data_IF_401529186815
#
_entry.id   IF_401529186815
#
_cell.length_a   1.000
_cell.length_b   1.000
_cell.length_c   1.000
_cell.angle_alpha   90.00
_cell.angle_beta   90.00
_cell.angle_gamma   90.00
#
_symmetry.space_group_name_H-M   'P 1'
#
loop_
_entity.id
_entity.type
_entity.pdbx_description
1 polymer ?
#
# COMPACT_ATOMS: atom_id res chain seq x y z
N UNK A 1 7.48 3.32 10.49
CA UNK A 1 6.62 3.67 9.94
C UNK A 1 5.27 5.07 10.99
N UNK A 2 4.96 4.65 12.09
CA UNK A 2 4.45 5.77 12.96
C UNK A 2 5.36 7.49 13.07
N UNK A 3 6.70 6.88 13.14
CA UNK A 3 7.44 8.25 13.32
C UNK A 3 7.29 9.15 11.43
N UNK A 4 7.59 8.70 10.73
CA UNK A 4 7.04 8.94 9.49
C UNK A 4 6.29 9.35 8.82
N UNK A 5 4.91 8.43 9.40
CA UNK A 5 3.75 9.10 9.09
C UNK A 5 3.42 10.39 10.16
N UNK A 6 4.10 10.33 11.24
CA UNK A 6 3.69 11.93 11.90
C UNK A 6 4.38 13.12 11.07
N UNK A 7 5.38 12.69 10.66
CA UNK A 7 6.14 13.95 10.33
C UNK A 7 6.27 14.25 8.93
N UNK A 8 5.14 13.45 8.02
CA UNK A 8 4.36 14.03 6.67
C UNK A 8 2.94 14.78 7.16
N UNK A 9 2.49 14.01 8.33
CA UNK A 9 1.56 14.36 8.47
C UNK A 9 1.52 16.08 9.38
N UNK A 10 2.52 16.50 9.80
CA UNK A 10 2.87 18.05 10.30
C UNK A 10 3.52 18.44 8.39
N UNK A 11 4.10 18.14 7.79
CA UNK A 11 4.63 18.69 7.04
C UNK A 11 3.33 18.94 5.76
N UNK A 12 2.45 18.01 5.47
CA UNK A 12 1.33 18.32 4.93
C UNK A 12 0.64 19.22 5.00
N UNK A 13 -0.30 19.36 6.63
CA UNK A 13 -0.73 20.14 7.32
C UNK A 13 -0.13 21.20 7.29
N UNK A 14 1.03 21.87 7.14
CA UNK A 14 1.92 23.18 7.04
C UNK A 14 1.55 23.61 5.93
N UNK A 15 1.61 22.86 4.36
CA UNK A 15 1.62 23.13 3.28
C UNK A 15 -0.07 23.33 3.06
N UNK A 16 -0.95 22.22 3.71
CA UNK A 16 -2.96 22.76 3.23
C UNK A 16 -3.30 23.82 3.58
N UNK A 17 -2.82 24.20 5.17
CA UNK A 17 -3.33 25.35 5.76
C UNK A 17 -2.92 26.70 4.84
N UNK A 18 -2.11 27.33 4.42
CA UNK A 18 -2.26 28.15 3.70
C UNK A 18 -3.02 28.52 2.76
N UNK A 19 -3.81 27.50 2.23
CA UNK A 19 -5.17 27.59 1.61
C UNK A 19 -6.28 27.33 1.70
N UNK A 20 -6.40 26.21 2.50
CA UNK A 20 -7.66 25.69 3.31
C UNK A 20 -7.66 26.01 4.77
N UNK A 21 -8.19 27.02 5.31
CA UNK A 21 -8.19 27.54 6.61
C UNK A 21 -9.62 27.28 7.37
N UNK A 22 -10.66 26.89 6.87
CA UNK A 22 -11.94 26.27 7.19
C UNK A 22 -12.03 24.65 7.01
N UNK A 23 -12.98 23.97 7.62
CA UNK A 23 -13.69 22.87 6.69
C UNK A 23 -14.36 23.26 5.51
N UNK A 24 -15.05 24.50 5.76
CA UNK A 24 -15.86 24.76 4.67
C UNK A 24 -14.95 24.97 3.46
N UNK A 25 -14.04 25.58 2.97
CA UNK A 25 -12.75 25.52 2.15
C UNK A 25 -12.83 24.02 1.53
N UNK A 26 -12.90 22.79 2.33
CA UNK A 26 -11.96 22.06 1.36
C UNK A 26 -13.62 21.17 1.24
N UNK A 27 -14.76 21.52 1.97
CA UNK A 27 -16.28 21.06 1.55
C UNK A 27 -16.69 21.87 0.05
N UNK A 28 -16.08 22.84 0.07
CA UNK A 28 -16.64 23.29 -1.23
C UNK A 28 -15.60 23.66 -2.50
N UNK A 29 -14.33 22.98 -2.32
CA UNK A 29 -13.12 22.80 -3.77
C UNK A 29 -14.40 21.95 -4.64
N UNK A 30 -14.78 22.74 -5.14
CA UNK A 30 -15.25 21.72 -6.70
C UNK A 30 -14.11 20.74 -7.44
N UNK A 31 -12.87 20.90 -7.43
CA UNK A 31 -11.68 20.17 -7.88
C UNK A 31 -11.62 19.04 -6.74
N UNK A 32 -11.77 19.10 -5.29
CA UNK A 32 -11.53 18.33 -4.51
C UNK A 32 -12.62 16.98 -4.47
N UNK A 33 -13.95 17.47 -4.65
CA UNK A 33 -14.71 17.28 -5.22
C UNK A 33 -15.09 15.67 -6.09
N UNK A 34 -14.83 16.88 -7.37
CA UNK A 34 -14.18 15.61 -8.47
C UNK A 34 -13.30 14.80 -8.67
N UNK A 35 -12.13 14.92 -8.11
CA UNK A 35 -11.59 14.41 -7.78
C UNK A 35 -11.46 12.85 -7.00
N UNK A 36 -12.01 13.03 -5.62
CA UNK A 36 -12.73 11.75 -4.67
C UNK A 36 -13.98 11.07 -5.47
N UNK A 37 -14.63 12.22 -6.19
CA UNK A 37 -15.62 11.14 -7.11
C UNK A 37 -14.99 9.58 -8.30
N UNK A 38 -14.11 10.73 -8.80
CA UNK A 38 -13.60 9.88 -9.42
C UNK A 38 -12.73 8.59 -9.55
N UNK A 39 -12.41 9.24 -8.19
CA UNK A 39 -11.45 7.73 -7.53
C UNK A 39 -12.26 6.86 -7.15
N UNK A 40 -13.19 7.14 -6.92
CA UNK A 40 -14.54 6.07 -6.16
C UNK A 40 -15.44 5.57 -7.42
N UNK A 41 -14.95 6.26 -8.77
CA UNK A 41 -16.03 5.74 -9.94
C UNK A 41 -15.42 4.28 -10.17
N UNK A 42 -16.91 3.37 -10.33
CA UNK A 42 -15.57 2.22 -11.00
C UNK A 42 -15.32 2.41 -12.23
N UNK A 43 -16.06 3.43 -13.34
CA UNK A 43 -14.91 3.34 -14.57
C UNK A 43 -14.17 4.36 -14.36
N UNK A 44 -13.45 4.79 -12.82
CA UNK A 44 -11.83 5.79 -12.99
C UNK A 44 -11.31 4.73 -12.18
N UNK A 45 -11.29 5.49 -10.78
CA UNK A 45 -10.11 4.79 -9.97
C UNK A 45 -11.14 3.48 -9.26
N UNK A 46 -11.90 3.21 -9.22
CA UNK A 46 -12.56 1.95 -8.78
C UNK A 46 -12.41 1.61 -7.32
N UNK A 47 -12.12 2.50 -6.63
CA UNK A 47 -11.90 2.55 -4.93
C UNK A 47 -12.92 2.61 -4.24
N UNK A 48 -13.24 2.12 -3.88
CA UNK A 48 -15.16 1.88 -3.22
C UNK A 48 -14.92 2.82 -2.21
N UNK A 49 -13.75 2.19 -1.31
CA UNK A 49 -12.87 2.80 -0.27
C UNK A 49 -12.60 4.15 -0.27
N UNK A 50 -12.19 5.13 -0.98
CA UNK A 50 -11.47 6.08 -1.39
C UNK A 50 -11.90 7.27 -0.58
N UNK A 51 -11.33 7.91 0.76
CA UNK A 51 -12.51 8.80 1.50
C UNK A 51 -12.93 9.95 0.88
N UNK A 52 -14.32 10.05 1.57
CA UNK A 52 -15.04 11.61 1.23
C UNK A 52 -14.30 12.62 2.01
N UNK A 53 -13.86 13.38 1.52
CA UNK A 53 -13.40 14.75 2.40
C UNK A 53 -13.45 15.81 2.53
N UNK A 54 -14.22 16.02 3.84
CA UNK A 54 -15.25 17.78 3.69
C UNK A 54 -14.94 18.08 5.06
N UNK A 55 -13.58 18.06 5.81
CA UNK A 55 -12.39 18.47 6.96
C UNK A 55 -11.15 18.53 6.58
N UNK A 56 -10.78 19.22 6.92
CA UNK A 56 -8.91 19.86 6.67
C UNK A 56 -8.43 18.67 6.84
N UNK A 57 -8.94 18.06 8.25
CA UNK A 57 -8.36 16.61 8.84
C UNK A 57 -8.11 15.88 7.91
N UNK A 58 -9.22 15.08 7.22
CA UNK A 58 -9.56 14.33 6.20
C UNK A 58 -8.96 14.09 5.18
N UNK A 59 -8.50 15.71 4.67
CA UNK A 59 -7.83 16.30 3.36
C UNK A 59 -6.31 16.27 3.71
N UNK A 60 -6.01 15.92 5.21
CA UNK A 60 -4.64 16.26 5.25
C UNK A 60 -4.10 14.19 5.52
N UNK A 61 -5.11 13.93 5.97
CA UNK A 61 -5.31 11.90 6.38
C UNK A 61 -4.94 11.35 4.50
N UNK A 62 -5.83 11.78 3.62
CA UNK A 62 -5.83 11.31 2.24
C UNK A 62 -4.44 11.83 1.75
N UNK A 63 -3.87 13.67 1.84
CA UNK A 63 -2.89 13.44 0.89
C UNK A 63 -1.79 12.85 1.53
N UNK A 64 -1.33 12.80 3.20
CA UNK A 64 -0.61 11.81 3.80
C UNK A 64 -0.06 10.48 3.34
N UNK A 65 -1.55 9.47 3.06
CA UNK A 65 -1.83 8.48 2.36
C UNK A 65 -1.11 8.58 1.30
N UNK A 66 -1.48 8.99 0.25
CA UNK A 66 -0.63 9.37 -1.35
C UNK A 66 0.64 8.85 -1.03
N UNK A 67 1.10 10.11 -0.09
CA UNK A 67 2.82 10.26 0.21
C UNK A 67 3.13 9.07 0.07
N UNK A 68 2.46 8.70 1.48
CA UNK A 68 3.22 7.47 2.49
C UNK A 68 3.24 6.16 1.45
N UNK A 69 2.29 5.46 0.41
CA UNK A 69 2.32 4.71 -0.15
C UNK A 69 3.17 5.03 -1.43
N UNK A 70 3.41 6.59 -2.12
CA UNK A 70 4.12 6.32 -2.96
C UNK A 70 5.44 6.66 -2.20
N UNK A 71 6.08 6.91 -1.17
CA UNK A 71 7.38 6.53 -0.64
C UNK A 71 7.96 5.76 0.21
N UNK A 72 7.32 6.08 1.88
CA UNK A 72 8.18 4.91 2.68
C UNK A 72 7.27 3.34 2.69
N UNK A 73 6.28 3.32 2.01
CA UNK A 73 5.42 2.20 1.68
C UNK A 73 6.31 1.38 0.76
N UNK A 74 6.18 2.00 -0.66
CA UNK A 74 6.83 1.27 -1.51
C UNK A 74 8.24 1.17 -1.21
N UNK A 75 9.02 1.74 -0.51
CA UNK A 75 10.58 1.38 -0.21
C UNK A 75 10.48 0.23 1.30
N UNK A 76 9.97 0.35 2.04
CA UNK A 76 9.62 -0.70 2.94
C UNK A 76 9.31 -2.06 2.50
N UNK A 77 8.21 -2.35 1.49
CA UNK A 77 8.30 -3.42 0.65
C UNK A 77 9.05 -3.89 -0.49
N UNK A 78 9.92 -3.21 -1.06
CA UNK A 78 10.80 -2.81 -2.18
C UNK A 78 12.19 -3.53 -1.83
N UNK A 79 12.59 -2.28 -0.97
CA UNK A 79 14.38 -2.29 -0.84
C UNK A 79 15.12 -3.32 -0.77
N UNK A 80 14.81 -4.36 0.33
CA UNK A 80 15.03 -5.98 0.53
C UNK A 80 14.51 -6.84 -0.52
N UNK A 81 13.81 -6.93 -1.04
CA UNK A 81 12.98 -7.72 -2.17
C UNK A 81 14.45 -8.87 -3.10
N UNK A 82 15.64 -7.72 -3.06
CA UNK A 82 16.83 -8.88 -3.91
C UNK A 82 17.30 -9.63 -2.46
N UNK A 83 17.62 -8.78 -1.20
CA UNK A 83 18.08 -9.58 -0.20
C UNK A 83 17.09 -10.68 0.35
N UNK A 84 15.85 -10.28 0.18
CA UNK A 84 15.15 -11.71 0.59
C UNK A 84 14.76 -13.11 -0.43
N UNK A 85 14.81 -12.41 -1.60
CA UNK A 85 14.14 -13.16 -2.92
C UNK A 85 14.88 -13.61 -3.71
N UNK A 86 15.96 -13.18 -3.81
CA UNK A 86 17.48 -13.69 -4.72
C UNK A 86 17.84 -14.92 -3.88
N UNK A 87 18.12 -15.56 -2.90
CA UNK A 87 18.20 -16.91 -2.90
C UNK A 87 16.66 -17.64 -2.57
N UNK A 88 16.09 -17.91 -3.53
CA UNK A 88 14.38 -18.47 -3.79
C UNK A 88 14.29 -19.50 -2.73
N UNK A 89 15.39 -20.56 -2.10
CA UNK A 89 15.01 -21.54 -1.13
C UNK A 89 14.10 -20.54 -0.02
N UNK A 90 14.63 -19.89 0.09
CA UNK A 90 14.56 -18.73 1.69
C UNK A 90 12.82 -18.07 1.38
N UNK A 91 12.10 -17.80 -0.17
CA UNK A 91 11.35 -17.28 -0.29
C UNK A 91 10.95 -17.52 -1.39
N UNK A 92 10.01 -18.34 -2.03
CA UNK A 92 9.58 -18.90 -2.84
C UNK A 92 8.39 -18.17 -3.59
N UNK A 93 7.98 -17.99 -4.48
CA UNK A 93 6.81 -17.45 -5.22
C UNK A 93 5.57 -18.36 -5.03
N UNK A 94 5.88 -19.67 -5.44
CA UNK A 94 5.32 -20.57 -5.72
C UNK A 94 5.53 -21.72 -5.14
N UNK A 95 4.59 -22.97 -4.92
CA UNK A 95 5.21 -24.47 -5.24
C UNK A 95 4.95 -25.19 -6.20
N UNK A 96 5.94 -25.95 -6.94
CA UNK A 96 6.60 -26.53 -8.03
C UNK A 96 5.44 -28.28 -7.91
N UNK A 97 4.88 -28.81 -6.84
CA UNK A 97 4.19 -29.70 -6.51
C UNK A 97 3.24 -29.16 -5.97
N UNK A 98 1.88 -30.53 -5.78
CA UNK A 98 1.03 -30.55 -4.73
C UNK A 98 0.97 -30.62 -3.57
N UNK A 99 0.49 -29.89 -2.45
CA UNK A 99 0.37 -29.86 -1.56
C UNK A 99 0.12 -31.64 -0.71
N UNK A 100 1.01 -31.95 0.27
CA UNK A 100 0.85 -33.30 0.93
C UNK A 100 -0.80 -33.45 1.45
N UNK A 101 -1.21 -34.40 1.40
CA UNK A 101 -2.67 -35.15 1.36
C UNK A 101 -2.53 -35.43 2.49
N UNK A 102 -1.44 -35.87 3.69
CA UNK A 102 -1.82 -36.95 4.64
C UNK A 102 -0.28 -36.39 5.50
N UNK A 103 -0.42 -36.19 6.82
CA UNK A 103 0.65 -35.91 7.94
C UNK A 103 1.50 -36.96 7.14
N UNK A 104 1.66 -38.11 7.28
CA UNK A 104 2.57 -38.68 6.99
C UNK A 104 3.29 -38.41 5.47
N UNK A 105 2.42 -38.07 4.52
CA UNK A 105 3.03 -37.65 3.49
C UNK A 105 4.16 -36.08 3.53
N UNK A 106 3.60 -35.23 4.41
CA UNK A 106 4.31 -33.81 5.14
C UNK A 106 5.32 -34.37 5.78
N UNK A 107 5.53 -35.54 6.60
CA UNK A 107 6.82 -35.72 7.41
C UNK A 107 7.46 -36.18 6.78
N UNK A 108 7.31 -37.13 5.86
CA UNK A 108 8.52 -37.30 4.57
C UNK A 108 9.25 -36.66 3.73
N UNK A 109 8.90 -35.23 3.23
CA UNK A 109 9.07 -34.06 3.15
C UNK A 109 10.80 -34.03 3.12
N UNK A 110 11.79 -34.02 2.54
CA UNK A 110 12.94 -33.46 2.51
C UNK A 110 13.74 -32.65 2.24
N UNK A 111 13.65 -31.59 1.01
CA UNK A 111 13.88 -30.58 0.70
C UNK A 111 12.75 -30.34 -0.24
N UNK A 112 12.42 -29.39 -0.73
CA UNK A 112 12.06 -28.61 -1.92
C UNK A 112 12.95 -29.04 -3.06
N UNK A 113 12.10 -29.50 -4.22
CA UNK A 113 13.01 -29.57 -5.34
C UNK A 113 13.17 -28.60 -6.18
N UNK A 114 14.29 -27.74 -5.55
CA UNK A 114 14.79 -26.73 -6.40
C UNK A 114 15.34 -26.74 -7.24
N UNK A 115 16.16 -28.19 -7.20
CA UNK A 115 17.48 -28.39 -8.38
C UNK A 115 17.35 -28.88 -9.77
N UNK A 116 15.64 -29.26 -9.80
CA UNK A 116 15.21 -30.14 -10.63
C UNK A 116 14.47 -29.15 -11.62
N UNK A 117 14.19 -28.17 -11.58
CA UNK A 117 13.74 -27.35 -11.76
C UNK A 117 14.70 -26.57 -12.49
N UNK A 118 14.60 -26.64 -13.85
CA UNK A 118 15.24 -25.60 -14.90
C UNK A 118 14.39 -24.40 -14.91
N UNK A 119 15.32 -23.64 -14.36
CA UNK A 119 14.45 -22.03 -14.52
C UNK A 119 15.31 -21.46 -15.76
#
# INVERSE_FOLDING_TARGET
>A
MLALWKKLRIFVASALKSTYTTDADVANDFFLQEFQAEMRNPNGGAMDKFPEVKAIDELIDMVVMCIHIASPQHAAVNYLQDYYQAFVPNKLSCLCAPLPMTLTALESFKALPINEARI
#
